data_IF_151310279261
#
_entry.id   IF_151310279261
#
_cell.length_a   1.000
_cell.length_b   1.000
_cell.length_c   1.000
_cell.angle_alpha   90.00
_cell.angle_beta   90.00
_cell.angle_gamma   90.00
#
_symmetry.space_group_name_H-M   'P 1'
#
loop_
_entity.id
_entity.type
_entity.pdbx_description
1 polymer ?
#
# COMPACT_ATOMS: atom_id res chain seq x y z
N UNK A 1 -30.47 7.80 -40.33
CA UNK A 1 -30.66 7.59 -38.94
C UNK A 1 -29.62 7.67 -38.69
N UNK A 2 -29.07 8.70 -37.41
CA UNK A 2 -28.21 8.96 -36.75
C UNK A 2 -28.03 8.21 -35.57
N UNK A 3 -27.20 7.95 -34.56
CA UNK A 3 -27.24 7.76 -33.04
C UNK A 3 -25.87 7.13 -33.17
N UNK A 4 -24.57 7.55 -33.03
CA UNK A 4 -24.01 7.85 -32.12
C UNK A 4 -22.97 7.29 -31.04
N UNK A 5 -22.12 6.64 -31.20
CA UNK A 5 -20.98 5.69 -30.56
C UNK A 5 -20.15 6.98 -30.21
N UNK A 6 -20.11 7.38 -28.51
CA UNK A 6 -19.95 7.95 -27.27
C UNK A 6 -18.11 7.09 -27.21
N UNK A 7 -17.20 7.80 -27.27
CA UNK A 7 -16.12 6.99 -26.71
C UNK A 7 -15.56 6.58 -25.32
N UNK A 8 -15.94 6.01 -24.10
CA UNK A 8 -15.65 6.08 -23.39
C UNK A 8 -14.18 5.76 -22.78
N UNK A 9 -13.52 6.90 -22.47
CA UNK A 9 -12.34 7.13 -22.28
C UNK A 9 -11.37 8.12 -22.39
N UNK A 10 -11.80 9.01 -21.48
CA UNK A 10 -10.71 10.68 -21.39
C UNK A 10 -10.50 10.47 -19.79
N UNK A 11 -11.44 10.30 -18.82
CA UNK A 11 -11.59 10.99 -17.44
C UNK A 11 -10.24 9.98 -16.67
N UNK A 12 -10.64 8.84 -16.65
CA UNK A 12 -9.08 7.83 -15.78
C UNK A 12 -7.92 8.51 -16.03
N UNK A 13 -7.39 8.65 -16.87
CA UNK A 13 -6.23 9.10 -16.92
C UNK A 13 -5.89 10.15 -16.95
N UNK A 14 -6.87 11.19 -16.90
CA UNK A 14 -7.03 12.92 -16.54
C UNK A 14 -6.89 12.67 -15.21
N UNK A 15 -7.74 12.33 -14.27
CA UNK A 15 -7.73 12.00 -12.73
C UNK A 15 -6.28 11.19 -12.33
N UNK A 16 -6.34 10.19 -12.82
CA UNK A 16 -4.62 9.32 -12.38
C UNK A 16 -3.38 10.57 -12.82
N UNK A 17 -3.41 11.70 -13.69
CA UNK A 17 -2.30 12.52 -13.86
C UNK A 17 -2.58 13.17 -12.53
N UNK A 18 -3.55 14.02 -12.75
CA UNK A 18 -4.08 14.86 -11.82
C UNK A 18 -3.39 14.45 -10.14
N UNK A 19 -4.11 13.24 -9.82
CA UNK A 19 -3.64 13.00 -8.16
C UNK A 19 -2.35 13.04 -8.27
N UNK A 20 -1.14 12.38 -9.74
CA UNK A 20 0.11 12.56 -9.36
C UNK A 20 0.83 14.02 -9.29
N UNK A 21 0.34 14.93 -10.21
CA UNK A 21 0.75 16.11 -9.43
C UNK A 21 0.18 17.11 -8.33
N UNK A 22 -0.81 16.34 -7.51
CA UNK A 22 -1.14 16.74 -6.87
C UNK A 22 0.08 16.03 -5.54
N UNK A 23 0.05 14.96 -5.59
CA UNK A 23 1.11 14.15 -4.98
C UNK A 23 2.45 14.17 -5.17
N UNK A 24 3.20 15.04 -5.87
CA UNK A 24 4.18 15.49 -6.46
C UNK A 24 4.02 17.03 -5.67
N UNK A 25 2.80 17.71 -5.71
CA UNK A 25 2.59 19.10 -5.19
C UNK A 25 2.93 19.27 -3.62
N UNK A 26 2.42 17.92 -3.32
CA UNK A 26 2.74 18.10 -1.51
C UNK A 26 3.77 17.61 -1.49
N UNK A 27 4.37 16.62 -2.16
CA UNK A 27 5.56 15.71 -1.84
C UNK A 27 6.92 17.49 -1.79
N UNK A 28 6.31 18.16 -3.08
CA UNK A 28 7.37 19.51 -2.91
C UNK A 28 7.12 20.58 -1.45
N UNK A 29 6.20 20.67 -1.31
CA UNK A 29 5.62 21.23 0.04
C UNK A 29 6.77 20.44 1.41
N UNK A 30 6.31 19.29 1.44
CA UNK A 30 7.03 18.50 2.72
C UNK A 30 7.82 19.00 2.23
N UNK A 31 9.07 18.56 1.15
CA UNK A 31 10.57 18.60 0.83
C UNK A 31 11.25 20.21 1.17
N UNK A 32 9.94 21.23 1.11
CA UNK A 32 10.93 22.53 1.41
C UNK A 32 11.06 23.04 2.96
N UNK A 33 10.34 22.10 3.69
CA UNK A 33 9.98 22.38 5.06
C UNK A 33 11.63 21.78 5.87
N UNK A 34 12.01 20.57 5.89
CA UNK A 34 12.98 19.83 5.89
C UNK A 34 14.71 20.71 5.31
N UNK A 35 13.98 20.75 4.23
CA UNK A 35 15.34 21.74 3.56
C UNK A 35 15.52 23.15 4.14
N UNK A 36 15.07 23.97 4.25
CA UNK A 36 15.04 25.30 5.24
C UNK A 36 15.93 25.19 6.84
N UNK A 37 15.07 24.20 6.97
CA UNK A 37 16.24 23.94 8.31
C UNK A 37 17.34 23.16 8.13
N UNK A 38 17.76 22.69 7.40
CA UNK A 38 19.05 22.25 6.59
C UNK A 38 19.81 23.31 5.87
N UNK A 39 19.47 24.26 5.60
CA UNK A 39 19.68 25.72 5.21
C UNK A 39 19.80 26.49 6.15
N UNK A 40 19.49 26.77 6.91
CA UNK A 40 19.50 27.47 8.49
C UNK A 40 20.52 26.64 9.08
N UNK A 41 21.17 25.39 9.63
CA UNK A 41 21.58 24.68 9.99
C UNK A 41 22.66 25.24 9.40
N UNK A 42 22.84 25.06 7.99
CA UNK A 42 23.98 25.81 6.75
C UNK A 42 24.47 27.29 7.38
N UNK A 43 24.12 28.00 7.46
CA UNK A 43 24.19 29.72 8.09
C UNK A 43 24.84 29.34 9.60
N UNK A 44 24.56 28.65 10.86
CA UNK A 44 24.27 28.56 11.77
C UNK A 44 25.60 27.87 12.09
N UNK A 45 26.35 26.81 11.09
CA UNK A 45 27.51 26.27 11.32
C UNK A 45 28.68 27.42 11.14
N UNK A 46 28.68 28.67 10.24
CA UNK A 46 29.37 29.90 9.96
C UNK A 46 30.49 30.33 11.46
N UNK A 47 29.31 30.41 12.12
CA UNK A 47 29.50 30.95 13.78
C UNK A 47 30.54 29.67 14.13
N UNK A 48 31.91 30.54 14.46
CA UNK A 48 33.07 29.48 14.87
C UNK A 48 33.16 29.80 16.53
N UNK A 49 33.94 28.91 17.02
CA UNK A 49 33.93 28.30 18.87
C UNK A 49 34.88 30.06 18.65
N UNK A 50 34.55 30.64 19.63
CA UNK A 50 34.84 31.95 20.20
C UNK A 50 34.13 33.00 19.79
N UNK A 51 33.22 33.03 19.02
CA UNK A 51 32.29 33.79 18.40
C UNK A 51 30.94 34.13 19.92
N UNK A 52 30.78 34.83 20.64
CA UNK A 52 29.65 35.50 21.52
C UNK A 52 28.32 34.81 21.41
N UNK A 53 27.91 34.32 19.77
CA UNK A 53 27.04 33.81 19.66
C UNK A 53 27.17 32.31 19.01
N UNK A 54 28.30 31.52 19.37
CA UNK A 54 29.10 30.29 19.20
C UNK A 54 27.61 29.11 19.83
N UNK A 55 27.71 29.37 21.40
CA UNK A 55 26.78 28.56 21.74
C UNK A 55 24.98 28.26 21.25
N UNK A 56 24.59 29.38 21.45
CA UNK A 56 23.35 29.91 20.64
C UNK A 56 23.09 29.04 19.06
N UNK A 57 24.13 28.62 18.21
CA UNK A 57 24.20 28.74 17.13
C UNK A 57 24.31 27.05 17.00
N UNK A 58 24.98 26.42 18.30
CA UNK A 58 25.21 24.80 18.35
C UNK A 58 23.50 24.11 19.16
N UNK A 59 23.25 25.39 20.05
CA UNK A 59 21.38 24.93 20.46
C UNK A 59 20.89 24.69 19.39
N UNK A 60 21.00 25.92 18.47
CA UNK A 60 19.98 26.21 16.82
C UNK A 60 19.99 24.98 15.87
N UNK A 61 21.25 24.65 16.04
CA UNK A 61 21.22 23.18 15.38
C UNK A 61 20.76 21.94 15.60
N UNK A 62 21.20 21.98 16.92
CA UNK A 62 20.54 20.77 17.57
C UNK A 62 19.26 20.58 17.58
N UNK A 63 18.33 22.15 17.11
CA UNK A 63 17.02 22.16 17.64
C UNK A 63 16.58 21.56 16.19
N UNK A 64 16.96 22.43 15.27
CA UNK A 64 16.83 22.24 13.76
C UNK A 64 16.43 20.89 13.41
N UNK A 65 17.99 20.18 13.56
CA UNK A 65 18.57 18.80 13.53
C UNK A 65 16.83 17.98 14.11
N UNK A 66 16.52 18.05 14.52
CA UNK A 66 15.29 17.47 15.44
C UNK A 66 14.45 18.00 14.93
N UNK A 67 13.98 18.95 14.40
CA UNK A 67 13.08 19.13 13.63
C UNK A 67 12.88 18.14 12.07
N UNK A 68 14.00 18.54 11.59
CA UNK A 68 13.92 17.41 10.17
C UNK A 68 14.02 16.12 10.52
N UNK A 69 14.67 15.28 11.75
CA UNK A 69 13.94 14.51 11.79
C UNK A 69 12.85 14.37 11.95
N UNK A 70 12.02 14.64 13.10
CA UNK A 70 10.28 14.71 13.45
C UNK A 70 9.70 15.26 12.33
N UNK A 71 9.92 16.10 11.18
CA UNK A 71 9.33 16.14 9.65
C UNK A 71 9.40 14.62 9.40
N UNK A 72 11.08 13.64 9.47
CA UNK A 72 10.81 12.72 8.40
C UNK A 72 9.69 11.63 8.85
N UNK A 73 9.58 11.61 10.32
CA UNK A 73 8.98 10.42 10.93
C UNK A 73 7.79 10.81 10.81
N UNK A 74 7.58 12.04 10.68
CA UNK A 74 5.89 12.21 10.59
C UNK A 74 5.09 12.01 8.95
N UNK A 75 6.30 11.83 7.89
CA UNK A 75 5.84 11.33 6.58
C UNK A 75 5.73 10.03 6.63
N UNK A 76 7.03 9.15 7.55
CA UNK A 76 6.80 8.00 7.20
C UNK A 76 5.83 7.51 8.06
N UNK A 77 5.48 7.86 9.24
CA UNK A 77 4.07 7.84 9.53
C UNK A 77 2.75 7.79 8.93
N UNK A 78 2.55 8.58 7.75
CA UNK A 78 1.98 8.86 6.97
C UNK A 78 1.63 8.16 5.90
N UNK A 79 2.95 6.84 6.04
CA UNK A 79 3.16 6.15 4.81
C UNK A 79 4.47 6.22 3.70
N UNK A 80 4.48 7.74 4.07
CA UNK A 80 5.38 7.78 2.39
C UNK A 80 7.12 8.21 2.86
N UNK A 81 7.17 6.87 2.71
CA UNK A 81 8.57 6.36 3.32
C UNK A 81 9.66 6.83 2.35
N UNK A 82 9.40 7.13 1.23
CA UNK A 82 10.69 7.68 0.33
C UNK A 82 11.00 8.79 0.61
N UNK A 83 9.67 9.96 0.69
CA UNK A 83 9.49 11.28 1.13
C UNK A 83 10.51 11.92 3.09
N UNK A 84 10.32 10.42 3.61
CA UNK A 84 10.72 10.25 4.68
C UNK A 84 12.28 9.80 4.59
N UNK A 85 12.61 9.45 3.75
CA UNK A 85 14.14 8.97 3.75
C UNK A 85 14.55 10.24 3.31
N UNK A 86 14.42 10.81 1.93
CA UNK A 86 14.75 12.20 1.87
C UNK A 86 14.83 13.30 2.59
N UNK A 87 14.24 13.74 3.77
CA UNK A 87 13.55 14.48 4.65
C UNK A 87 15.17 14.03 6.07
N UNK A 88 14.95 12.94 6.09
CA UNK A 88 16.39 12.47 7.23
C UNK A 88 17.17 12.36 7.00
N UNK A 89 17.62 12.42 5.50
CA UNK A 89 19.21 12.42 4.79
C UNK A 89 19.75 13.85 4.81
N UNK A 90 18.85 14.78 5.41
CA UNK A 90 19.03 15.95 5.66
C UNK A 90 19.52 16.49 6.99
N UNK A 91 19.48 15.91 7.64
CA UNK A 91 19.55 15.42 9.28
C UNK A 91 21.34 15.42 9.19
N UNK A 92 22.24 16.13 9.52
CA UNK A 92 23.21 16.04 9.67
C UNK A 92 24.50 15.89 10.92
N UNK A 93 25.65 15.42 10.48
CA UNK A 93 26.21 14.90 12.21
C UNK A 93 26.52 15.65 13.14
N UNK A 94 26.19 17.15 12.98
CA UNK A 94 26.41 18.18 13.88
C UNK A 94 26.24 17.97 15.65
N UNK A 95 24.73 16.91 15.80
CA UNK A 95 24.51 15.95 16.63
C UNK A 95 24.44 14.75 16.34
N UNK A 96 25.63 14.39 16.85
CA UNK A 96 25.88 12.78 16.63
C UNK A 96 24.62 11.98 17.35
N UNK A 97 23.68 12.22 18.37
CA UNK A 97 22.66 11.58 18.90
C UNK A 97 21.57 11.50 17.72
N UNK A 98 20.87 13.05 17.50
CA UNK A 98 20.00 12.78 16.10
C UNK A 98 20.62 12.03 14.78
N UNK A 99 21.59 12.54 14.16
CA UNK A 99 22.18 12.27 13.17
C UNK A 99 21.77 10.39 13.85
N UNK A 100 22.48 9.81 14.68
CA UNK A 100 22.13 7.88 14.50
C UNK A 100 20.94 7.70 14.79
N UNK A 101 20.02 8.47 15.24
CA UNK A 101 18.63 8.09 14.97
C UNK A 101 18.22 8.30 13.54
N UNK A 102 18.25 9.52 13.04
CA UNK A 102 18.18 9.56 11.64
C UNK A 102 18.45 8.38 10.57
N UNK A 103 19.73 8.12 10.77
CA UNK A 103 19.99 6.91 9.87
C UNK A 103 19.74 5.58 10.20
N UNK A 104 19.56 5.17 11.44
CA UNK A 104 18.90 4.42 12.01
C UNK A 104 17.17 4.36 11.17
N UNK A 105 16.60 5.27 10.98
CA UNK A 105 15.30 5.33 10.84
C UNK A 105 15.63 5.39 9.03
N UNK A 106 16.50 5.87 8.42
CA UNK A 106 16.23 5.41 7.03
C UNK A 106 16.61 3.91 6.89
N UNK A 107 17.56 3.21 7.31
CA UNK A 107 17.48 1.93 7.24
C UNK A 107 16.52 1.16 7.42
N UNK A 108 15.68 0.94 8.75
CA UNK A 108 14.60 0.87 8.69
C UNK A 108 13.48 1.27 7.67
N UNK A 109 12.99 2.48 7.12
CA UNK A 109 12.03 2.53 5.63
C UNK A 109 12.73 2.37 4.74
N UNK A 110 13.95 1.97 4.00
CA UNK A 110 14.48 1.27 3.69
C UNK A 110 14.22 -0.33 3.47
N UNK A 111 14.15 -0.95 4.17
CA UNK A 111 13.66 -2.54 4.50
C UNK A 111 12.04 -2.09 4.15
N UNK A 112 11.70 -1.44 4.54
CA UNK A 112 10.02 -0.82 4.45
C UNK A 112 9.32 -0.72 3.05
N UNK A 113 10.32 -0.17 2.30
CA UNK A 113 10.37 -0.17 0.58
C UNK A 113 10.63 -1.11 0.42
N UNK A 114 11.15 -2.09 0.66
CA UNK A 114 11.89 -2.86 -0.41
C UNK A 114 10.58 -3.93 -0.34
N UNK A 115 9.92 -4.21 1.21
CA UNK A 115 8.85 -5.01 1.20
C UNK A 115 7.59 -4.60 0.59
N UNK A 116 7.35 -3.22 0.93
CA UNK A 116 6.20 -2.67 -0.22
C UNK A 116 6.15 -3.41 -1.51
N UNK A 117 7.12 -2.64 -2.18
CA UNK A 117 7.59 -3.23 -3.51
C UNK A 117 7.44 -4.91 -4.03
N UNK A 118 7.91 -5.79 -2.63
CA UNK A 118 7.36 -6.77 -3.47
C UNK A 118 5.99 -7.68 -2.93
N UNK A 119 5.49 -7.16 -1.52
CA UNK A 119 4.35 -7.22 -1.55
C UNK A 119 3.35 -6.49 -3.09
N UNK A 120 3.86 -5.05 -3.29
CA UNK A 120 2.88 -4.72 -5.16
C UNK A 120 3.30 -6.34 -6.08
N UNK A 121 4.21 -6.39 -6.31
CA UNK A 121 4.70 -7.57 -7.02
C UNK A 121 3.49 -9.00 -6.58
N UNK A 122 3.62 -9.32 -5.47
CA UNK A 122 2.69 -10.50 -5.05
C UNK A 122 1.22 -9.68 -5.60
N UNK A 123 0.73 -8.52 -5.36
CA UNK A 123 -0.47 -8.54 -5.73
C UNK A 123 -0.80 -8.31 -7.39
N UNK A 124 0.28 -7.61 -7.78
CA UNK A 124 -0.03 -8.00 -9.47
C UNK A 124 -0.03 -9.61 -10.55
N UNK A 125 1.03 -9.79 -9.81
CA UNK A 125 0.99 -10.97 -10.36
C UNK A 125 0.10 -12.03 -10.49
N UNK A 126 -0.77 -11.95 -9.29
CA UNK A 126 -1.61 -12.61 -8.70
C UNK A 126 -2.92 -12.10 -9.40
N UNK A 127 -3.05 -10.49 -9.41
CA UNK A 127 -4.32 -9.85 -10.69
C UNK A 127 -3.80 -10.20 -11.99
N UNK A 128 -2.76 -10.93 -12.57
CA UNK A 128 -2.39 -10.81 -13.84
C UNK A 128 -2.73 -12.60 -14.29
N UNK A 129 -2.92 -13.62 -12.88
CA UNK A 129 -3.39 -14.58 -13.38
C UNK A 129 -5.00 -15.07 -13.26
N UNK A 130 -5.89 -13.99 -13.22
CA UNK A 130 -7.10 -14.52 -13.07
C UNK A 130 -7.46 -14.59 -14.76
N UNK A 131 -8.60 -15.38 -14.47
CA UNK A 131 -8.87 -15.76 -15.84
C UNK A 131 -10.39 -15.74 -15.47
N UNK A 132 -11.64 -15.45 -16.02
CA UNK A 132 -12.66 -14.84 -15.49
C UNK A 132 -13.14 -15.92 -16.05
N UNK A 133 -14.63 -16.18 -15.09
CA UNK A 133 -15.95 -17.52 -14.48
C UNK A 133 -14.70 -18.31 -14.53
N UNK A 134 -13.66 -18.95 -14.06
CA UNK A 134 -12.84 -19.52 -13.42
C UNK A 134 -12.44 -19.62 -11.84
N UNK A 135 -13.11 -20.58 -11.11
CA UNK A 135 -13.25 -19.95 -9.63
C UNK A 135 -11.56 -20.40 -8.96
N UNK A 136 -11.24 -21.61 -9.60
CA UNK A 136 -9.61 -21.91 -9.29
C UNK A 136 -8.75 -20.97 -9.83
N UNK A 137 -8.74 -19.89 -10.62
CA UNK A 137 -7.78 -18.38 -10.93
C UNK A 137 -7.38 -17.60 -9.46
N UNK A 138 -9.14 -17.22 -9.23
CA UNK A 138 -9.16 -16.15 -8.17
C UNK A 138 -8.68 -17.11 -6.64
N UNK A 139 -8.92 -18.36 -6.48
CA UNK A 139 -8.44 -18.83 -5.76
C UNK A 139 -6.98 -19.03 -5.15
N UNK A 140 -6.51 -19.51 -6.43
CA UNK A 140 -5.07 -19.11 -6.30
C UNK A 140 -4.12 -17.47 -6.49
N UNK A 141 -5.18 -17.20 -6.27
CA UNK A 141 -4.83 -15.32 -6.33
C UNK A 141 -4.60 -15.50 -5.02
N UNK A 142 -5.73 -15.66 -4.07
CA UNK A 142 -5.95 -15.66 -2.73
C UNK A 142 -5.07 -16.19 -1.82
N UNK A 143 -4.59 -17.21 -2.50
CA UNK A 143 -3.16 -18.27 -1.99
C UNK A 143 -1.90 -17.09 -1.96
N UNK A 144 -2.10 -16.82 -3.06
CA UNK A 144 -0.66 -15.80 -3.03
C UNK A 144 -0.88 -14.41 -2.50
N UNK A 145 -2.05 -14.17 -2.43
CA UNK A 145 -2.18 -12.45 -1.90
C UNK A 145 -1.97 -12.96 0.28
N UNK A 146 -2.55 -13.92 0.25
CA UNK A 146 -2.48 -14.62 2.01
C UNK A 146 -0.94 -14.59 2.44
N UNK A 147 0.17 -14.32 1.33
CA UNK A 147 1.51 -14.41 1.95
C UNK A 147 1.87 -12.88 2.17
N UNK A 148 1.02 -12.37 1.80
CA UNK A 148 1.55 -10.57 2.69
C UNK A 148 0.86 -10.66 4.25
N UNK A 149 1.52 -10.58 4.94
CA UNK A 149 1.08 -10.63 6.39
C UNK A 149 0.64 -9.67 7.45
N UNK A 150 -0.29 -9.63 8.15
CA UNK A 150 -0.87 -8.38 9.29
C UNK A 150 0.57 -7.64 9.55
N UNK A 151 0.48 -6.47 9.24
CA UNK A 151 1.19 -5.22 9.72
C UNK A 151 2.43 -5.16 8.48
N UNK A 152 2.40 -5.89 7.58
CA UNK A 152 3.57 -5.49 6.05
C UNK A 152 2.61 -4.19 5.31
N UNK A 153 2.89 -3.85 4.58
CA UNK A 153 2.83 -2.75 3.57
C UNK A 153 1.93 -3.27 2.49
N UNK A 154 0.61 -2.71 2.26
CA UNK A 154 -0.53 -3.70 1.46
C UNK A 154 -1.06 -4.24 1.79
N UNK A 155 -0.88 -4.69 3.23
CA UNK A 155 -1.86 -5.58 3.80
C UNK A 155 -3.28 -5.68 3.51
N UNK A 156 -4.04 -4.44 4.05
CA UNK A 156 -5.20 -3.91 3.87
C UNK A 156 -5.62 -3.78 2.05
N UNK A 157 -4.75 -3.29 1.58
CA UNK A 157 -5.37 -4.25 0.18
C UNK A 157 -5.01 -4.93 -0.55
N UNK A 158 -4.10 -5.87 -0.14
CA UNK A 158 -4.44 -7.48 -0.58
C UNK A 158 -6.00 -8.38 0.00
N UNK A 159 -6.09 -8.01 1.79
CA UNK A 159 -7.75 -8.55 2.32
C UNK A 159 -8.53 -7.76 1.60
N UNK A 160 -8.54 -6.52 0.79
CA UNK A 160 -10.08 -6.00 0.39
C UNK A 160 -9.94 -6.93 -0.97
N UNK A 161 -8.56 -7.02 -1.84
CA UNK A 161 -8.90 -8.47 -2.83
C UNK A 161 -8.93 -9.77 -2.39
N UNK A 162 -8.69 -9.90 -1.54
CA UNK A 162 -9.18 -11.42 -0.97
C UNK A 162 -10.25 -11.54 -0.66
N UNK A 163 -10.79 -10.39 -0.21
CA UNK A 163 -13.04 -10.41 0.13
C UNK A 163 -13.85 -10.38 -1.04
N UNK A 164 -12.76 -9.41 -2.39
CA UNK A 164 -13.31 -9.69 -3.63
C UNK A 164 -13.68 -10.56 -4.59
N UNK A 165 -12.35 -11.07 -4.54
CA UNK A 165 -11.87 -12.32 -5.04
C UNK A 165 -12.89 -13.76 -4.47
N UNK A 166 -13.02 -13.88 -3.08
CA UNK A 166 -13.92 -14.75 -2.43
C UNK A 166 -15.59 -14.62 -2.62
N UNK A 167 -15.41 -13.56 -3.16
CA UNK A 167 -17.43 -13.29 -3.80
C UNK A 167 -17.60 -14.02 -5.22
N UNK A 168 -16.64 -13.49 -5.98
CA UNK A 168 -16.31 -13.73 -7.22
C UNK A 168 -16.30 -15.30 -7.59
N UNK A 169 -15.40 -16.09 -6.49
CA UNK A 169 -15.57 -17.28 -6.45
C UNK A 169 -17.01 -18.01 -6.19
N UNK A 170 -18.04 -17.15 -5.14
CA UNK A 170 -19.59 -17.91 -4.68
C UNK A 170 -20.41 -17.15 -6.01
N UNK A 171 -19.85 -16.28 -6.27
CA UNK A 171 -20.60 -16.38 -8.08
C UNK A 171 -20.42 -16.65 -8.99
N UNK A 172 -19.50 -17.32 -9.03
CA UNK A 172 -19.01 -18.03 -10.13
C UNK A 172 -19.72 -19.52 -10.05
N UNK A 173 -20.03 -19.83 -8.54
CA UNK A 173 -20.73 -21.18 -8.17
C UNK A 173 -22.13 -21.18 -8.01
N UNK A 174 -22.68 -20.08 -7.64
CA UNK A 174 -23.91 -19.55 -7.82
C UNK A 174 -24.52 -19.65 -9.60
N UNK A 175 -23.92 -19.13 -10.03
CA UNK A 175 -24.36 -19.15 -11.64
C UNK A 175 -24.45 -20.66 -12.11
N UNK A 176 -23.28 -21.17 -11.75
CA UNK A 176 -23.18 -22.87 -12.31
C UNK A 176 -24.33 -23.67 -11.60
N UNK A 177 -24.90 -23.19 -10.35
CA UNK A 177 -25.88 -23.98 -9.95
C UNK A 177 -27.21 -23.69 -10.70
N UNK A 178 -27.64 -21.99 -10.79
CA UNK A 178 -28.58 -21.65 -11.65
C UNK A 178 -28.53 -22.80 -13.06
N UNK A 179 -27.42 -23.11 -13.46
CA UNK A 179 -27.67 -24.26 -14.89
C UNK A 179 -27.96 -25.51 -14.78
N UNK A 180 -28.17 -25.57 -13.29
CA UNK A 180 -28.29 -26.96 -12.88
C UNK A 180 -27.10 -27.75 -13.34
N UNK A 181 -25.69 -27.26 -12.58
CA UNK A 181 -24.62 -27.33 -13.01
C UNK A 181 -24.10 -28.03 -11.39
N UNK A 182 -24.99 -28.22 -10.74
CA UNK A 182 -24.75 -28.72 -9.54
C UNK A 182 -23.19 -29.42 -8.52
N UNK A 183 -22.89 -30.03 -9.61
CA UNK A 183 -21.25 -30.77 -9.37
C UNK A 183 -19.82 -29.94 -9.68
N UNK A 184 -20.62 -29.10 -10.46
CA UNK A 184 -19.49 -28.09 -10.94
C UNK A 184 -19.75 -26.45 -10.11
N UNK A 185 -21.23 -25.92 -9.93
CA UNK A 185 -21.25 -25.50 -8.57
C UNK A 185 -20.38 -25.61 -7.14
N UNK A 186 -20.49 -27.06 -6.53
CA UNK A 186 -19.82 -27.15 -5.48
C UNK A 186 -18.53 -27.26 -5.78
N UNK A 187 -17.72 -27.54 -6.82
CA UNK A 187 -16.63 -27.85 -6.29
C UNK A 187 -15.79 -26.23 -7.11
N UNK A 188 -16.85 -25.49 -7.38
CA UNK A 188 -16.03 -23.81 -7.38
C UNK A 188 -17.16 -23.32 -5.99
N UNK A 189 -17.50 -23.69 -4.80
CA UNK A 189 -18.19 -22.73 -3.82
C UNK A 189 -16.90 -23.50 -2.75
N UNK A 190 -16.55 -25.21 -3.26
CA UNK A 190 -15.49 -25.27 -1.97
C UNK A 190 -13.74 -24.40 -2.03
N UNK A 191 -13.91 -23.91 -3.51
CA UNK A 191 -12.51 -23.19 -3.34
C UNK A 191 -12.49 -21.41 -2.38
N UNK A 192 -14.50 -21.30 -1.75
CA UNK A 192 -14.05 -20.52 -1.46
C UNK A 192 -13.38 -20.12 0.28
N UNK A 193 -12.38 -19.35 0.49
CA UNK A 193 -11.83 -19.69 1.52
C UNK A 193 -12.33 -19.41 2.73
N UNK A 194 -11.80 -20.30 4.03
CA UNK A 194 -12.42 -19.68 5.10
C UNK A 194 -11.64 -18.49 5.47
N UNK A 195 -12.66 -18.24 6.64
CA UNK A 195 -12.23 -16.53 7.47
C UNK A 195 -12.51 -15.93 6.44
N UNK A 196 -13.32 -15.55 5.06
CA UNK A 196 -13.57 -14.98 4.28
C UNK A 196 -15.27 -14.38 4.34
N UNK A 197 -16.01 -13.34 4.25
CA UNK A 197 -17.35 -13.03 4.48
C UNK A 197 -18.30 -13.90 3.86
N UNK A 198 -18.07 -14.81 2.70
CA UNK A 198 -18.65 -15.07 1.76
C UNK A 198 -18.50 -17.22 1.98
N UNK A 199 -17.42 -17.20 3.20
CA UNK A 199 -17.53 -18.39 3.40
C UNK A 199 -18.15 -19.36 3.75
N UNK A 200 -19.34 -19.07 5.12
CA UNK A 200 -20.48 -19.41 5.57
C UNK A 200 -21.50 -19.45 4.55
N UNK A 201 -21.74 -18.62 3.34
CA UNK A 201 -22.70 -19.09 2.10
C UNK A 201 -22.80 -19.87 1.58
N UNK A 202 -21.38 -20.15 1.21
CA UNK A 202 -20.62 -21.32 0.22
C UNK A 202 -21.09 -22.32 0.74
N UNK A 203 -20.48 -22.84 2.41
CA UNK A 203 -21.12 -23.88 2.95
C UNK A 203 -22.27 -24.41 2.48
N UNK A 204 -23.58 -23.21 3.42
CA UNK A 204 -24.40 -23.36 3.47
C UNK A 204 -25.36 -23.73 2.01
N UNK A 205 -24.97 -23.07 0.66
CA UNK A 205 -25.24 -23.71 -0.54
C UNK A 205 -24.54 -24.66 -0.98
N UNK A 206 -23.43 -25.52 -0.70
CA UNK A 206 -23.25 -26.79 -1.10
C UNK A 206 -24.04 -28.30 -0.48
N UNK A 207 -23.82 -27.84 1.30
CA UNK A 207 -25.06 -28.64 1.70
C UNK A 207 -26.84 -28.99 0.86
N UNK A 208 -27.03 -27.66 -0.26
CA UNK A 208 -27.99 -27.37 -0.54
C UNK A 208 -28.29 -28.15 -2.02
N UNK A 209 -26.82 -27.57 -2.57
CA UNK A 209 -26.50 -28.43 -3.61
C UNK A 209 -26.82 -29.62 -4.01
N UNK A 210 -25.90 -30.57 -3.02
CA UNK A 210 -25.54 -31.78 -2.58
C UNK A 210 -26.82 -32.68 -2.17
N UNK A 211 -27.90 -31.95 -1.97
CA UNK A 211 -29.17 -32.58 -1.78
C UNK A 211 -30.41 -32.54 -2.81
N UNK A 212 -29.75 -31.31 -4.18
CA UNK A 212 -30.44 -31.42 -5.22
C UNK A 212 -30.05 -32.11 -6.11
N UNK A 213 -28.77 -32.58 -6.11
CA UNK A 213 -27.93 -33.54 -7.21
C UNK A 213 -28.25 -35.01 -7.08
N UNK A 214 -28.75 -35.09 -5.51
CA UNK A 214 -28.98 -36.51 -5.46
C UNK A 214 -30.48 -36.84 -6.11
N UNK A 215 -31.41 -35.74 -6.02
CA UNK A 215 -32.67 -35.59 -6.92
C UNK A 215 -32.79 -36.01 -8.06
N UNK A 216 -31.32 -35.85 -8.76
CA UNK A 216 -31.40 -36.10 -10.47
C UNK A 216 -31.02 -37.30 -10.70
#
# INVERSE_FOLDING_TARGET
>A
VTSNQQPTTPKSTKEEANQIALAQAKGLIQQNQASLFNKAIAQARKIKPGDPLYQQAQEDISRWSQVILDLAEGRAKQGNLESAIVAAKLVTPDNPSIYAKAQKSIVQWQVGLKQQAQNQTIIQESQQQLVRNQASSYHRGIINLRKILPGQPKYGEAQKLINEWSNQIYTIANYRASQNQFSAAIQAAKLVPEGTPDYQLAQNAIARWEEERSRE
#
